data_IF_063006509889
#
_entry.id   IF_063006509889
#
_cell.length_a   1.000
_cell.length_b   1.000
_cell.length_c   1.000
_cell.angle_alpha   90.00
_cell.angle_beta   90.00
_cell.angle_gamma   90.00
#
_symmetry.space_group_name_H-M   'P 1'
#
loop_
_entity.id
_entity.type
_entity.pdbx_description
1 polymer ?
#
# COMPACT_ATOMS: atom_id res chain seq x y z
N UNK A 1 52.56 -38.12 16.70
CA UNK A 1 51.45 -37.50 16.29
C UNK A 1 51.04 -36.20 17.37
N UNK A 2 51.79 -34.89 17.56
CA UNK A 2 51.49 -34.10 18.61
C UNK A 2 50.05 -33.32 18.26
N UNK A 3 48.64 -33.57 18.91
CA UNK A 3 47.91 -32.34 18.80
C UNK A 3 48.50 -31.38 19.68
N UNK A 4 48.20 -29.91 18.57
CA UNK A 4 48.90 -28.70 19.33
C UNK A 4 47.33 -28.35 19.15
N UNK A 5 47.06 -27.65 20.35
CA UNK A 5 46.20 -26.71 20.52
C UNK A 5 45.80 -25.27 19.40
N UNK A 6 45.42 -25.69 18.96
CA UNK A 6 45.30 -24.12 17.75
C UNK A 6 44.62 -22.92 19.12
N UNK A 7 45.51 -22.17 19.56
CA UNK A 7 45.31 -20.62 20.19
C UNK A 7 44.52 -19.58 19.14
N UNK A 8 43.35 -19.56 18.84
CA UNK A 8 42.54 -18.86 18.36
C UNK A 8 43.20 -17.01 19.02
N UNK A 9 44.07 -16.43 18.76
CA UNK A 9 43.65 -14.95 19.05
C UNK A 9 42.50 -14.16 19.19
N UNK A 10 42.58 -13.44 20.00
CA UNK A 10 40.96 -12.30 20.61
C UNK A 10 40.81 -11.63 19.02
N UNK A 11 41.90 -11.22 18.23
CA UNK A 11 41.18 -10.50 16.74
C UNK A 11 40.96 -11.53 15.48
N UNK A 12 41.09 -13.25 15.58
CA UNK A 12 40.31 -13.79 14.90
C UNK A 12 39.54 -14.69 14.80
N UNK A 13 39.25 -14.44 16.67
CA UNK A 13 37.94 -15.08 17.15
C UNK A 13 36.82 -13.70 16.68
N UNK A 14 37.10 -12.70 16.86
CA UNK A 14 36.37 -11.19 16.69
C UNK A 14 36.17 -11.72 14.75
N UNK A 15 37.12 -11.40 13.91
CA UNK A 15 36.83 -12.05 12.62
C UNK A 15 35.71 -12.68 12.06
N UNK A 16 36.19 -14.25 13.23
CA UNK A 16 34.81 -15.36 13.03
C UNK A 16 34.15 -14.56 13.09
N UNK A 17 33.64 -14.12 14.17
CA UNK A 17 32.46 -13.63 15.05
C UNK A 17 31.69 -13.20 13.67
N UNK A 18 32.28 -11.74 12.77
CA UNK A 18 31.86 -10.64 12.59
C UNK A 18 31.29 -11.31 11.01
N UNK A 19 32.33 -12.20 10.35
CA UNK A 19 31.86 -13.13 9.81
C UNK A 19 30.72 -14.24 9.72
N UNK A 20 30.49 -14.43 11.21
CA UNK A 20 29.19 -15.54 11.39
C UNK A 20 28.21 -14.11 11.52
N UNK A 21 28.13 -13.23 11.96
CA UNK A 21 27.09 -12.17 11.74
C UNK A 21 26.40 -11.48 10.70
N UNK A 22 27.68 -11.40 9.49
CA UNK A 22 27.40 -11.00 8.53
C UNK A 22 26.53 -12.43 7.61
N UNK A 23 26.92 -13.69 7.53
CA UNK A 23 25.63 -14.70 7.35
C UNK A 23 24.93 -15.18 8.44
N UNK A 24 24.96 -14.29 9.33
CA UNK A 24 23.22 -14.33 9.97
C UNK A 24 22.63 -13.26 9.88
N UNK A 25 23.03 -12.19 9.19
CA UNK A 25 22.22 -10.87 8.52
C UNK A 25 20.97 -12.05 7.89
N UNK A 26 19.72 -12.06 8.39
CA UNK A 26 18.25 -12.63 6.98
C UNK A 26 18.22 -11.54 6.06
N UNK A 27 19.32 -12.00 4.99
CA UNK A 27 18.50 -11.02 3.90
C UNK A 27 20.40 -11.11 2.89
N UNK A 28 21.16 -11.68 3.72
CA UNK A 28 22.11 -10.94 2.34
C UNK A 28 22.72 -11.91 1.64
N UNK A 29 22.68 -13.12 1.54
CA UNK A 29 23.28 -14.43 1.10
C UNK A 29 22.33 -15.23 0.28
N UNK A 30 21.72 -14.91 -1.18
CA UNK A 30 21.27 -15.87 -1.61
C UNK A 30 22.46 -16.14 -2.69
N UNK A 31 23.35 -16.56 -2.32
CA UNK A 31 24.85 -17.17 -3.14
C UNK A 31 24.43 -17.71 -4.49
N UNK A 32 23.71 -18.90 -4.58
CA UNK A 32 23.84 -19.49 -5.44
C UNK A 32 22.28 -18.88 -6.50
N UNK A 33 21.58 -17.71 -6.29
CA UNK A 33 20.66 -17.32 -7.30
C UNK A 33 19.00 -17.97 -6.39
N UNK A 34 18.94 -18.90 -5.89
CA UNK A 34 17.96 -19.59 -5.62
C UNK A 34 16.66 -19.01 -5.61
N UNK A 35 17.15 -17.92 -4.29
CA UNK A 35 15.75 -16.84 -3.95
C UNK A 35 15.32 -15.98 -5.50
N UNK A 36 16.23 -15.93 -6.14
CA UNK A 36 15.49 -15.14 -7.47
C UNK A 36 14.61 -15.90 -8.45
N UNK A 37 15.16 -17.74 -8.79
CA UNK A 37 14.50 -18.81 -9.15
C UNK A 37 12.81 -18.77 -8.99
N UNK A 38 12.97 -19.14 -6.96
CA UNK A 38 12.05 -19.25 -6.41
C UNK A 38 11.27 -17.67 -6.11
N UNK A 39 11.64 -16.85 -6.29
CA UNK A 39 10.68 -15.55 -6.84
C UNK A 39 9.92 -15.43 -7.93
N UNK A 40 10.91 -16.16 -8.92
CA UNK A 40 9.84 -16.01 -10.18
C UNK A 40 8.99 -17.29 -10.61
N UNK A 41 9.01 -18.44 -9.95
CA UNK A 41 7.69 -18.92 -9.85
C UNK A 41 6.94 -18.76 -8.95
N UNK A 42 6.96 -17.97 -7.87
CA UNK A 42 6.06 -17.57 -6.75
C UNK A 42 5.07 -17.07 -7.46
N UNK A 43 5.74 -15.55 -8.14
CA UNK A 43 5.53 -14.62 -9.25
C UNK A 43 4.73 -15.28 -10.50
N UNK A 44 5.22 -16.31 -11.49
CA UNK A 44 4.92 -16.70 -12.14
C UNK A 44 2.94 -17.84 -11.64
N UNK A 45 3.47 -18.52 -10.43
CA UNK A 45 1.95 -19.11 -9.97
C UNK A 45 1.44 -18.46 -9.65
N UNK A 46 1.61 -17.21 -8.51
CA UNK A 46 0.25 -17.25 -7.95
C UNK A 46 1.14 -15.20 -7.50
N UNK A 47 0.57 -14.83 -9.05
CA UNK A 47 0.98 -13.25 -9.25
C UNK A 47 0.18 -12.42 -8.17
N UNK A 48 0.73 -11.16 -7.84
CA UNK A 48 0.10 -9.93 -6.97
C UNK A 48 0.25 -10.57 -5.59
N UNK A 49 0.25 -12.20 -5.03
CA UNK A 49 0.46 -12.60 -3.57
C UNK A 49 1.77 -12.09 -2.89
N UNK A 50 2.08 -12.50 -1.82
CA UNK A 50 3.26 -12.13 -1.21
C UNK A 50 2.80 -12.96 -0.05
N UNK A 51 4.05 -13.67 0.73
CA UNK A 51 4.77 -14.22 2.15
C UNK A 51 4.07 -13.40 2.74
N UNK A 52 3.93 -12.00 2.59
CA UNK A 52 3.59 -10.85 3.55
C UNK A 52 2.10 -10.42 4.10
N UNK A 53 1.78 -10.70 3.34
CA UNK A 53 0.11 -10.56 2.84
C UNK A 53 -0.35 -11.31 4.00
N UNK A 54 -1.50 -11.05 4.93
CA UNK A 54 -1.85 -11.62 5.89
C UNK A 54 -3.46 -12.41 5.77
N UNK A 55 -4.03 -11.34 5.42
CA UNK A 55 -5.91 -11.76 5.38
C UNK A 55 -6.13 -10.79 4.10
N UNK A 56 -7.30 -11.29 3.61
CA UNK A 56 -7.47 -11.20 2.26
C UNK A 56 -8.35 -10.14 1.83
N UNK A 57 -8.92 -9.79 3.56
CA UNK A 57 -10.01 -8.41 3.65
C UNK A 57 -9.22 -7.46 3.51
N UNK A 58 -7.48 -6.96 3.48
CA UNK A 58 -6.90 -5.93 3.28
C UNK A 58 -7.00 -5.28 1.62
N UNK A 59 -7.54 -6.33 0.62
CA UNK A 59 -7.88 -6.16 -0.86
C UNK A 59 -8.56 -5.13 -0.61
N UNK A 60 -9.58 -5.30 0.06
CA UNK A 60 -10.62 -3.86 -0.08
C UNK A 60 -10.48 -2.74 1.29
N UNK A 61 -9.99 -3.06 2.45
CA UNK A 61 -9.18 -1.92 3.42
C UNK A 61 -8.59 -0.83 2.54
N UNK A 62 -7.54 -1.34 1.99
CA UNK A 62 -6.59 -0.91 1.43
C UNK A 62 -7.14 0.45 0.37
N UNK A 63 -7.95 -0.11 -0.52
CA UNK A 63 -8.64 0.82 -1.41
C UNK A 63 -9.58 1.82 -1.15
N UNK A 64 -10.16 0.92 0.11
CA UNK A 64 -11.11 2.07 0.90
C UNK A 64 -10.69 3.10 0.94
N UNK A 65 -9.65 2.90 2.32
CA UNK A 65 -8.69 3.84 2.95
C UNK A 65 -7.94 5.08 1.75
N UNK A 66 -7.46 4.69 0.79
CA UNK A 66 -6.88 5.48 -0.38
C UNK A 66 -8.31 6.35 -1.16
N UNK A 67 -9.02 5.67 -1.48
CA UNK A 67 -10.19 6.35 -2.08
C UNK A 67 -10.73 7.40 -1.19
N UNK A 68 -11.17 7.36 0.08
CA UNK A 68 -11.17 8.07 1.04
C UNK A 68 -10.48 9.23 1.43
N UNK A 69 -9.38 9.39 1.48
CA UNK A 69 -8.31 9.92 2.10
C UNK A 69 -8.27 11.08 0.78
N UNK A 70 -8.49 10.18 -0.55
CA UNK A 70 -8.42 11.10 -1.71
C UNK A 70 -9.72 11.83 -1.78
N UNK A 71 -11.01 11.59 -1.77
CA UNK A 71 -12.33 11.98 -1.68
C UNK A 71 -11.67 12.95 -0.27
N UNK A 72 -11.17 13.02 0.54
CA UNK A 72 -11.37 14.17 1.80
C UNK A 72 -11.10 15.15 1.50
N UNK A 73 -11.63 16.04 2.41
CA UNK A 73 -11.07 17.28 2.67
C UNK A 73 -9.51 17.81 2.91
N UNK A 74 -8.70 17.15 2.35
CA UNK A 74 -7.48 17.43 2.77
C UNK A 74 -6.66 18.51 1.76
N UNK A 75 -7.35 18.94 0.90
CA UNK A 75 -6.84 20.06 -0.31
C UNK A 75 -6.05 19.27 -1.20
N UNK A 76 -5.06 19.99 -1.82
CA UNK A 76 -4.55 19.80 -3.05
C UNK A 76 -2.84 19.65 -2.56
N UNK A 77 -2.76 19.62 -0.79
CA UNK A 77 -1.47 18.90 -1.45
C UNK A 77 -1.30 16.94 -0.60
N UNK A 78 -0.34 17.01 -1.84
CA UNK A 78 -0.84 15.37 -1.53
C UNK A 78 0.28 14.89 -0.29
N UNK A 79 0.95 15.69 0.24
CA UNK A 79 1.54 14.95 1.65
C UNK A 79 0.83 14.63 2.89
N UNK A 80 0.02 15.72 2.80
CA UNK A 80 -1.71 15.82 3.41
C UNK A 80 -2.41 14.74 3.38
N UNK A 81 -2.95 14.01 2.25
CA UNK A 81 -3.30 12.70 1.67
C UNK A 81 -2.65 11.45 2.10
N UNK A 82 -1.18 11.99 2.08
CA UNK A 82 -0.33 10.58 2.37
C UNK A 82 -0.27 10.42 4.00
N UNK A 83 -0.50 11.23 4.83
CA UNK A 83 -0.29 11.34 6.01
C UNK A 83 -2.09 11.23 6.35
N UNK A 84 -2.34 11.16 5.84
CA UNK A 84 -4.08 10.87 6.05
C UNK A 84 -4.11 9.27 5.72
N UNK A 85 -3.65 8.65 4.74
CA UNK A 85 -3.67 7.47 4.27
C UNK A 85 -3.17 6.53 5.32
N UNK A 86 -2.18 7.47 5.96
CA UNK A 86 -1.19 6.86 7.22
C UNK A 86 -1.70 6.39 8.65
N UNK A 87 -2.34 7.29 8.70
CA UNK A 87 -3.28 7.71 10.00
C UNK A 87 -4.40 6.79 10.15
N UNK A 88 -5.03 6.78 8.71
CA UNK A 88 -6.39 6.32 8.57
C UNK A 88 -6.78 4.50 8.49
N UNK A 89 -5.27 3.73 7.90
CA UNK A 89 -4.84 3.16 7.94
C UNK A 89 -4.40 2.31 9.66
N UNK A 90 -3.68 2.95 10.25
CA UNK A 90 -3.46 2.76 11.58
C UNK A 90 -4.80 2.42 12.34
N UNK A 91 -5.55 3.55 12.22
CA UNK A 91 -7.14 3.21 13.14
C UNK A 91 -8.17 2.10 12.18
N UNK A 92 -7.92 1.63 11.13
CA UNK A 92 -8.46 0.71 10.82
C UNK A 92 -7.90 -0.57 11.61
N UNK A 93 -6.46 -0.70 11.98
CA UNK A 93 -5.57 -1.27 12.89
C UNK A 93 -6.06 -1.60 13.85
N UNK A 94 -6.69 -0.45 14.58
CA UNK A 94 -7.13 -0.21 15.56
C UNK A 94 -8.51 -1.01 16.30
N UNK A 95 -9.62 -0.45 15.06
CA UNK A 95 -10.51 -0.71 15.23
C UNK A 95 -10.56 -2.39 14.93
N UNK A 96 -9.90 -3.30 13.74
CA UNK A 96 -9.98 -4.56 13.78
C UNK A 96 -9.54 -4.89 15.24
N UNK A 97 -8.50 -4.69 15.87
CA UNK A 97 -8.40 -5.47 17.86
C UNK A 97 -8.94 -4.73 18.55
N UNK A 98 -10.20 -3.86 18.61
CA UNK A 98 -11.23 -3.50 19.07
C UNK A 98 -12.39 -4.55 18.71
N UNK A 99 -12.24 -4.53 17.63
CA UNK A 99 -13.91 -5.64 17.25
C UNK A 99 -13.02 -6.98 17.97
N UNK A 100 -11.93 -7.39 17.51
CA UNK A 100 -11.65 -8.83 18.38
C UNK A 100 -9.85 -8.57 18.31
N UNK A 101 -9.77 -8.80 20.11
CA UNK A 101 -8.64 -8.49 20.38
C UNK A 101 -7.23 -9.80 19.99
N UNK A 102 -7.85 -10.71 19.79
CA UNK A 102 -7.84 -12.14 19.06
C UNK A 102 -7.47 -11.87 17.73
N UNK A 103 -7.92 -11.28 16.82
CA UNK A 103 -8.18 -11.04 15.78
C UNK A 103 -6.42 -11.97 15.21
N UNK A 104 -6.49 -12.49 14.55
CA UNK A 104 -4.84 -13.42 13.85
C UNK A 104 -4.54 -12.46 12.59
N UNK A 105 -3.19 -11.76 12.30
CA UNK A 105 -3.16 -11.41 10.99
C UNK A 105 -3.67 -9.91 10.79
N UNK A 106 -3.87 -9.59 11.70
CA UNK A 106 -3.62 -7.89 11.78
C UNK A 106 -2.49 -7.01 11.52
N UNK A 107 -2.20 -6.72 10.39
CA UNK A 107 -1.36 -5.98 9.99
C UNK A 107 -0.82 -4.70 11.80
N UNK A 108 0.26 -5.14 11.84
CA UNK A 108 0.93 -3.77 13.56
C UNK A 108 0.38 -4.34 14.41
N UNK A 109 -0.77 -5.40 14.76
CA UNK A 109 -1.11 -6.12 15.78
C UNK A 109 0.03 -5.93 17.15
N UNK A 110 0.82 -6.12 17.11
CA UNK A 110 2.03 -6.54 18.31
C UNK A 110 2.88 -4.61 18.70
N UNK A 111 2.36 -3.46 17.64
CA UNK A 111 2.66 -2.66 18.35
C UNK A 111 1.79 -1.57 18.49
N UNK A 112 0.54 -1.68 18.22
CA UNK A 112 -0.63 -1.13 18.59
C UNK A 112 -1.49 -1.04 19.73
N UNK A 113 -1.55 -0.42 19.73
CA UNK A 113 -2.14 1.06 19.36
C UNK A 113 -0.72 2.33 19.66
N UNK A 114 -0.09 1.77 20.38
CA UNK A 114 1.12 2.76 20.95
C UNK A 114 2.08 2.97 19.74
N UNK A 115 2.45 2.23 18.87
CA UNK A 115 3.18 2.60 17.52
C UNK A 115 2.83 2.34 16.18
N UNK A 116 3.61 2.21 15.09
CA UNK A 116 2.85 2.08 13.60
C UNK A 116 4.06 1.05 13.23
N UNK A 117 3.64 0.06 12.25
CA UNK A 117 4.65 -0.76 11.14
C UNK A 117 5.58 0.39 10.13
N UNK A 118 6.54 -0.11 10.15
CA UNK A 118 7.11 1.31 9.27
C UNK A 118 6.70 0.35 7.80
N UNK A 119 6.26 -0.94 7.19
CA UNK A 119 5.86 -1.38 6.15
C UNK A 119 3.82 -1.59 6.09
N UNK A 120 3.34 -0.59 6.14
CA UNK A 120 2.41 -1.04 5.82
C UNK A 120 1.36 -1.68 5.36
N UNK A 121 -0.40 -2.07 5.52
CA UNK A 121 -0.83 -2.23 4.75
C UNK A 121 -1.28 -2.37 2.97
N UNK A 122 -0.76 -0.60 3.27
CA UNK A 122 -0.81 -0.40 1.23
C UNK A 122 0.63 -0.72 1.01
N UNK A 123 1.39 -0.72 1.33
CA UNK A 123 2.82 -0.74 0.82
C UNK A 123 2.78 -2.14 0.80
N UNK A 124 2.33 -3.56 1.43
CA UNK A 124 2.11 -4.80 1.22
C UNK A 124 1.21 -5.20 0.26
N UNK A 125 0.27 -4.55 0.37
CA UNK A 125 -0.75 -5.31 -0.83
C UNK A 125 -0.79 -4.20 -2.13
N UNK A 126 -0.02 -3.35 -2.03
CA UNK A 126 -0.29 -2.63 -3.94
C UNK A 126 -0.39 -3.34 -4.81
N UNK A 127 0.60 -4.12 -4.77
CA UNK A 127 0.94 -5.07 -6.10
C UNK A 127 0.39 -5.69 -6.06
N UNK A 128 -0.35 -6.62 -5.29
CA UNK A 128 -1.43 -7.32 -5.60
C UNK A 128 -2.78 -7.01 -5.92
N UNK A 129 -3.07 -5.43 -5.45
CA UNK A 129 -4.21 -5.02 -5.51
C UNK A 129 -4.20 -4.10 -7.31
N UNK A 130 -3.07 -4.15 -7.85
CA UNK A 130 -2.90 -3.88 -9.36
C UNK A 130 -2.76 -5.07 -9.95
N UNK A 131 -1.93 -6.08 -9.60
CA UNK A 131 -2.42 -7.48 -9.83
C UNK A 131 -3.32 -8.35 -10.76
N UNK A 132 -4.45 -7.86 -9.40
CA UNK A 132 -5.89 -8.23 -9.53
C UNK A 132 -7.13 -7.66 -10.09
N UNK A 133 -6.46 -6.38 -10.82
CA UNK A 133 -7.09 -5.42 -11.48
C UNK A 133 -8.36 -4.90 -10.62
N UNK A 134 -8.06 -4.77 -9.31
CA UNK A 134 -8.61 -3.79 -8.74
C UNK A 134 -8.25 -2.15 -8.28
N UNK A 135 -7.06 -1.97 -9.14
CA UNK A 135 -6.83 -0.93 -9.36
C UNK A 135 -6.52 -1.03 -11.04
N UNK A 136 -6.62 -0.37 -11.70
CA UNK A 136 -7.06 0.25 -12.76
C UNK A 136 -5.85 0.33 -14.10
N UNK A 137 -5.06 1.23 -13.31
CA UNK A 137 -3.68 1.83 -14.17
C UNK A 137 -2.70 1.39 -13.35
N UNK A 138 -2.17 0.21 -14.25
CA UNK A 138 -1.32 -0.17 -13.92
C UNK A 138 0.50 -0.14 -13.65
N UNK A 139 0.62 1.19 -14.23
CA UNK A 139 2.00 1.45 -13.90
C UNK A 139 2.36 2.75 -12.80
N UNK A 140 0.99 2.84 -12.06
CA UNK A 140 0.76 3.79 -10.75
C UNK A 140 1.30 3.49 -9.74
N UNK A 141 2.49 4.21 -9.03
CA UNK A 141 2.57 3.97 -7.40
C UNK A 141 1.76 4.68 -6.78
N UNK A 142 1.38 4.12 -5.73
CA UNK A 142 0.51 4.91 -4.77
C UNK A 142 0.56 6.69 -4.64
N UNK A 143 1.88 7.17 -4.03
CA UNK A 143 2.31 8.32 -4.78
C UNK A 143 1.46 8.96 -5.89
N UNK A 144 2.12 8.70 -6.89
CA UNK A 144 1.45 9.12 -8.38
C UNK A 144 -0.22 8.76 -8.27
N UNK A 145 -0.55 7.70 -7.60
CA UNK A 145 -2.22 8.04 -7.97
C UNK A 145 -2.66 8.90 -7.10
N UNK A 146 -2.05 9.20 -5.78
CA UNK A 146 -2.71 10.16 -4.82
C UNK A 146 -2.64 11.33 -5.71
N UNK A 147 -1.23 11.67 -6.26
CA UNK A 147 -1.09 13.09 -7.25
C UNK A 147 -2.04 13.33 -8.34
N UNK A 148 -2.22 11.78 -9.21
CA UNK A 148 -2.79 12.58 -10.35
C UNK A 148 -4.40 12.78 -9.80
N UNK A 149 -4.59 11.75 -8.85
CA UNK A 149 -6.60 11.66 -8.63
C UNK A 149 -6.83 13.26 -7.49
N UNK A 150 -5.50 14.05 -6.96
CA UNK A 150 -5.62 15.55 -6.39
C UNK A 150 -5.90 16.73 -7.55
N UNK A 151 -4.69 16.27 -8.27
CA UNK A 151 -4.97 16.90 -10.18
C UNK A 151 -6.42 17.18 -10.87
N UNK A 152 -6.69 15.80 -10.98
CA UNK A 152 -7.88 15.92 -11.36
C UNK A 152 -8.77 16.18 -10.48
N UNK A 153 -9.06 16.49 -9.52
CA UNK A 153 -10.46 16.44 -8.90
C UNK A 153 -10.38 17.99 -8.53
N UNK A 154 -8.82 18.65 -8.41
CA UNK A 154 -8.91 20.39 -8.91
C UNK A 154 -9.15 20.86 -10.35
N UNK A 155 -9.08 20.04 -11.51
CA UNK A 155 -9.44 20.47 -12.74
C UNK A 155 -11.20 20.37 -12.98
N UNK A 156 -11.42 19.69 -12.00
CA UNK A 156 -12.92 18.98 -12.07
C UNK A 156 -13.49 20.42 -10.95
N UNK A 157 -13.19 20.77 -10.23
CA UNK A 157 -13.15 22.24 -9.31
C UNK A 157 -13.50 23.35 -10.37
N UNK A 158 -12.47 23.32 -10.94
CA UNK A 158 -12.36 24.66 -11.70
C UNK A 158 -13.30 24.77 -13.03
N UNK A 159 -13.61 23.63 -13.66
CA UNK A 159 -14.45 23.11 -14.50
C UNK A 159 -15.90 23.62 -14.50
N UNK A 160 -16.48 23.28 -12.75
CA UNK A 160 -17.54 23.19 -12.46
C UNK A 160 -17.58 25.08 -12.16
N UNK A 161 -16.62 25.92 -11.73
CA UNK A 161 -16.85 26.92 -11.20
C UNK A 161 -16.79 27.91 -12.53
N UNK A 162 -16.18 27.50 -14.05
CA UNK A 162 -16.21 28.17 -14.97
C UNK A 162 -17.34 28.23 -15.12
N UNK A 163 -18.45 26.94 -15.44
CA UNK A 163 -19.84 26.97 -16.37
C UNK A 163 -20.93 27.72 -15.06
N UNK A 164 -20.16 27.89 -13.83
CA UNK A 164 -21.70 28.81 -13.13
C UNK A 164 -21.69 30.64 -13.60
N UNK A 165 -20.69 30.99 -14.82
CA UNK A 165 -20.60 32.28 -14.91
C UNK A 165 -21.28 32.67 -16.14
N UNK A 166 -21.71 31.39 -17.28
CA UNK A 166 -21.69 31.45 -17.79
C UNK A 166 -23.44 31.18 -18.49
N UNK A 167 -23.87 31.90 -17.84
CA UNK A 167 -25.95 32.03 -18.15
C UNK A 167 -25.76 33.29 -19.38
N UNK A 168 -24.96 33.51 -20.37
CA UNK A 168 -25.56 33.90 -21.84
C UNK A 168 -24.47 33.49 -22.85
N UNK A 169 -25.39 32.97 -23.91
CA UNK A 169 -25.09 32.69 -25.34
C UNK A 169 -23.99 31.11 -25.57
N UNK A 170 -24.86 30.65 -26.36
CA UNK A 170 -24.65 29.19 -27.05
C UNK A 170 -23.12 30.21 -27.89
N UNK A 171 -22.28 29.50 -28.58
CA UNK A 171 -21.44 29.55 -29.50
C UNK A 171 -20.49 28.26 -29.50
N UNK A 172 -21.10 27.57 -30.09
CA UNK A 172 -19.92 26.25 -30.36
C UNK A 172 -18.28 26.65 -30.84
N UNK A 173 -18.01 25.98 -29.99
CA UNK A 173 -16.57 26.15 -29.73
C UNK A 173 -16.02 24.31 -29.46
N UNK A 174 -16.48 24.07 -30.95
CA UNK A 174 -15.33 23.06 -31.29
C UNK A 174 -13.30 22.77 -30.99
N UNK A 175 -13.51 22.57 -29.77
CA UNK A 175 -12.22 21.94 -29.07
C UNK A 175 -12.24 20.76 -28.48
N UNK A 176 -12.23 19.81 -29.55
CA UNK A 176 -12.21 18.37 -29.33
C UNK A 176 -10.91 17.65 -28.99
N UNK A 177 -9.88 18.25 -27.97
CA UNK A 177 -8.59 18.26 -27.98
C UNK A 177 -8.48 18.19 -26.40
N UNK A 178 -9.01 19.21 -25.05
CA UNK A 178 -8.98 18.28 -24.10
C UNK A 178 -9.69 17.08 -24.00
N UNK A 179 -8.82 15.85 -23.59
CA UNK A 179 -8.89 14.97 -23.58
C UNK A 179 -9.88 14.38 -22.41
N UNK A 180 -10.89 13.82 -22.67
CA UNK A 180 -12.10 13.97 -21.53
C UNK A 180 -11.68 12.65 -20.04
N UNK A 181 -10.75 14.12 -19.55
CA UNK A 181 -10.42 13.11 -18.13
C UNK A 181 -11.33 13.27 -17.16
N UNK A 182 -12.32 13.28 -17.41
CA UNK A 182 -13.63 13.72 -16.76
C UNK A 182 -13.86 11.88 -16.00
N UNK A 183 -13.23 10.80 -17.02
CA UNK A 183 -13.78 9.74 -17.23
C UNK A 183 -12.69 8.47 -16.44
N UNK A 184 -11.92 9.08 -16.05
CA UNK A 184 -10.80 8.36 -15.24
C UNK A 184 -11.32 7.36 -14.10
N UNK A 185 -11.06 6.28 -14.23
CA UNK A 185 -11.67 5.06 -13.07
C UNK A 185 -10.85 4.38 -12.62
N UNK A 186 -10.38 4.47 -11.65
CA UNK A 186 -9.04 4.02 -10.98
C UNK A 186 -9.20 3.38 -10.56
N UNK A 187 -10.25 2.48 -9.73
CA UNK A 187 -11.10 1.36 -8.88
C UNK A 187 -12.19 0.85 -9.66
N UNK A 188 -11.76 -0.73 -9.86
CA UNK A 188 -12.84 -1.45 -9.85
C UNK A 188 -13.46 -2.05 -8.79
N UNK A 189 -14.23 -1.71 -8.08
CA UNK A 189 -14.64 -2.08 -6.65
C UNK A 189 -15.93 -1.70 -6.38
N UNK A 190 -16.89 -1.99 -5.53
CA UNK A 190 -17.88 -2.22 -5.16
C UNK A 190 -17.77 -0.78 -4.37
N UNK A 191 -19.35 0.03 -4.57
CA UNK A 191 -19.07 1.58 -3.61
C UNK A 191 -19.06 1.16 -2.03
N UNK A 192 -18.45 1.75 -1.15
CA UNK A 192 -18.55 1.56 -0.03
C UNK A 192 -19.55 2.28 0.65
N UNK A 193 -19.90 1.73 1.82
CA UNK A 193 -21.22 3.22 2.65
C UNK A 193 -20.06 3.63 3.48
N UNK A 194 -20.09 5.26 3.85
CA UNK A 194 -19.58 5.66 4.76
C UNK A 194 -19.15 5.47 6.11
N UNK A 195 -20.02 4.06 6.43
CA UNK A 195 -20.13 4.06 8.10
C UNK A 195 -19.14 1.95 7.68
N UNK A 196 -18.05 2.34 6.55
CA UNK A 196 -17.64 0.59 6.19
C UNK A 196 -16.86 0.45 7.42
N UNK A 197 -16.06 1.53 8.01
CA UNK A 197 -15.41 1.51 9.26
C UNK A 197 -16.02 0.91 10.95
N UNK A 198 -17.66 0.88 10.92
CA UNK A 198 -18.18 0.89 12.36
C UNK A 198 -17.99 -0.23 12.71
N UNK A 199 -18.29 -1.22 11.59
CA UNK A 199 -18.24 -2.79 11.90
C UNK A 199 -17.31 -3.35 11.08
N UNK A 200 -16.10 -3.14 11.07
CA UNK A 200 -14.96 -3.16 10.65
C UNK A 200 -14.27 -4.85 11.02
N UNK A 201 -14.18 -5.89 10.69
CA UNK A 201 -13.38 -7.06 10.90
C UNK A 201 -12.73 -7.79 9.83
N UNK A 202 -11.81 -8.54 10.57
CA UNK A 202 -10.72 -9.31 9.42
C UNK A 202 -11.34 -10.19 8.83
N UNK A 203 -11.82 -11.08 9.30
CA UNK A 203 -12.90 -11.53 8.17
C UNK A 203 -13.81 -11.39 7.09
N UNK A 204 -13.60 -12.19 5.74
CA UNK A 204 -14.58 -11.95 4.76
C UNK A 204 -16.32 -12.63 5.64
N UNK A 205 -16.73 -11.54 5.33
CA UNK A 205 -18.54 -11.66 5.39
C UNK A 205 -18.91 -11.42 4.58
N UNK A 206 -20.19 -12.46 4.43
CA UNK A 206 -20.95 -12.85 3.22
C UNK A 206 -21.63 -11.54 2.89
#
# INVERSE_FOLDING_TARGET
>A
MQLGWIDFSKEDRQKALDVINLLSEQGAVDELGIGIVRDAFANYFFPGTSTIQTRAKYFLIVPYVLREAVDGRYGKDVNRVLRAIDSAEKDCGIRLLEADPKAEGVIGSRVLPKGWVARKPSDIYWNGIRTFGIFCEYGLSIQEYVSLAVKLKEQKSVSRMGNRNDDAEENERDDSDAGDISNVRFWNLPIYHDDWRDNLTIELTQ
#
